data_IF_548443751584
#
_entry.id   IF_548443751584
#
_cell.length_a   1.000
_cell.length_b   1.000
_cell.length_c   1.000
_cell.angle_alpha   90.00
_cell.angle_beta   90.00
_cell.angle_gamma   90.00
#
_symmetry.space_group_name_H-M   'P 1'
#
loop_
_entity.id
_entity.type
_entity.pdbx_description
1 polymer ?
#
# COMPACT_ATOMS: atom_id res chain seq x y z
N UNK A 1 8.85 -14.57 0.66
CA UNK A 1 7.59 -14.45 1.12
C UNK A 1 7.89 -13.57 2.46
N UNK A 2 7.27 -12.78 2.11
CA UNK A 2 6.88 -11.77 3.36
C UNK A 2 5.73 -11.52 3.95
N UNK A 3 5.26 -10.90 5.05
CA UNK A 3 4.25 -10.57 5.60
C UNK A 3 3.87 -8.83 6.00
N UNK A 4 3.24 -7.85 5.23
CA UNK A 4 3.17 -6.83 4.90
C UNK A 4 1.49 -6.42 5.52
N UNK A 5 1.66 -4.89 6.43
CA UNK A 5 0.35 -4.35 6.94
C UNK A 5 0.09 -3.75 6.83
N UNK A 6 -0.78 -3.32 5.60
CA UNK A 6 -1.30 -1.99 5.31
C UNK A 6 -2.40 -1.48 6.26
N UNK A 7 -2.13 0.10 6.58
CA UNK A 7 -3.33 1.14 7.57
C UNK A 7 -4.18 1.76 5.94
N UNK A 8 -4.93 1.51 5.84
CA UNK A 8 -6.12 1.74 4.71
C UNK A 8 -7.37 2.51 5.12
N UNK A 9 -7.43 3.30 6.13
CA UNK A 9 -8.70 3.71 6.69
C UNK A 9 -9.25 4.92 6.00
N UNK A 10 -8.58 5.47 5.07
CA UNK A 10 -9.14 6.70 4.32
C UNK A 10 -8.88 5.84 2.87
N UNK A 11 -8.68 5.15 2.45
CA UNK A 11 -8.57 4.51 1.10
C UNK A 11 -8.72 3.09 0.41
N UNK A 12 -9.36 2.56 1.18
CA UNK A 12 -9.42 1.15 1.46
C UNK A 12 -9.96 1.02 0.29
N UNK A 13 -11.62 1.56 0.03
CA UNK A 13 -12.41 0.83 -1.26
C UNK A 13 -11.49 1.42 -2.53
N UNK A 14 -11.31 2.50 -2.50
CA UNK A 14 -10.61 2.86 -3.88
C UNK A 14 -9.56 1.92 -4.14
N UNK A 15 -8.50 1.45 -3.36
CA UNK A 15 -7.18 0.70 -3.36
C UNK A 15 -7.57 -0.81 -3.27
N UNK A 16 -9.00 -1.20 -2.69
CA UNK A 16 -9.45 -2.42 -2.67
C UNK A 16 -9.74 -2.36 -4.37
N UNK A 17 -10.87 -1.58 -4.22
CA UNK A 17 -11.83 -2.37 -5.46
C UNK A 17 -10.49 -2.01 -7.00
N UNK A 18 -10.05 -1.02 -7.03
CA UNK A 18 -8.56 -0.72 -8.17
C UNK A 18 -7.67 -2.11 -8.04
N UNK A 19 -7.61 -2.49 -7.11
CA UNK A 19 -6.68 -3.90 -6.98
C UNK A 19 -5.07 -3.54 -6.45
N UNK A 20 -4.79 -2.53 -6.03
CA UNK A 20 -3.48 -1.87 -5.91
C UNK A 20 -3.57 -0.97 -4.74
N UNK A 21 -1.94 -1.29 -3.96
CA UNK A 21 -1.45 -0.20 -3.30
C UNK A 21 -0.53 1.07 -3.29
N UNK A 22 -0.81 2.00 -2.54
CA UNK A 22 -0.32 3.13 -3.48
C UNK A 22 0.32 4.09 -2.30
N UNK A 23 1.72 4.90 -2.01
CA UNK A 23 1.81 6.04 -1.27
C UNK A 23 2.35 7.05 -1.95
N UNK A 24 2.64 7.70 -1.32
CA UNK A 24 4.17 9.18 -2.19
C UNK A 24 5.26 8.26 -1.74
N UNK A 25 6.22 8.83 -2.36
CA UNK A 25 7.65 8.65 -2.74
C UNK A 25 8.02 8.98 -1.46
N UNK A 26 7.63 10.58 -0.82
CA UNK A 26 8.40 11.35 0.18
C UNK A 26 6.87 12.10 1.36
N UNK A 27 7.07 12.47 2.35
CA UNK A 27 6.29 13.37 3.01
C UNK A 27 6.20 14.65 2.02
N UNK A 28 5.71 15.35 2.93
CA UNK A 28 4.85 16.50 2.21
C UNK A 28 5.78 17.68 2.17
N UNK A 29 7.01 17.76 3.67
CA UNK A 29 8.10 18.49 3.46
C UNK A 29 9.59 17.83 3.07
N UNK A 30 9.29 17.21 1.58
CA UNK A 30 10.50 16.11 1.04
C UNK A 30 11.40 15.23 1.56
N UNK A 31 11.34 14.92 3.14
CA UNK A 31 11.76 14.07 4.38
C UNK A 31 11.27 12.88 3.86
N UNK A 32 12.26 11.65 3.71
CA UNK A 32 11.89 9.81 3.46
C UNK A 32 10.85 9.97 4.81
N UNK A 33 10.30 8.90 4.52
CA UNK A 33 9.40 7.83 5.25
C UNK A 33 9.80 6.33 4.86
N UNK A 34 9.89 5.88 6.16
CA UNK A 34 10.34 4.32 6.31
C UNK A 34 9.25 3.48 5.06
N UNK A 35 7.45 3.89 5.95
CA UNK A 35 6.75 3.17 5.65
C UNK A 35 6.43 3.18 3.90
N UNK A 36 6.90 4.68 3.68
CA UNK A 36 7.19 4.70 2.02
C UNK A 36 8.21 3.82 1.54
N UNK A 37 9.21 3.57 1.69
CA UNK A 37 10.38 2.69 1.50
C UNK A 37 10.06 1.89 1.43
N UNK A 38 9.33 0.78 2.40
CA UNK A 38 8.87 -0.34 2.79
C UNK A 38 8.19 -0.68 1.17
N UNK A 39 7.14 0.10 0.83
CA UNK A 39 6.97 -0.79 -0.40
C UNK A 39 7.52 -0.51 -1.71
N UNK A 40 9.04 -0.24 -1.72
CA UNK A 40 10.50 -0.68 -2.69
C UNK A 40 10.26 -2.57 -2.41
N UNK A 41 10.23 -2.92 -1.08
CA UNK A 41 10.47 -4.02 -0.62
C UNK A 41 9.55 -5.30 -1.23
N UNK A 42 8.38 -4.57 -0.96
CA UNK A 42 7.22 -5.82 -1.53
C UNK A 42 7.63 -6.18 -2.68
N UNK A 43 7.60 -7.85 -3.05
CA UNK A 43 7.78 -9.02 -3.81
C UNK A 43 6.45 -8.95 -4.47
N UNK A 44 6.10 -9.92 -5.16
CA UNK A 44 5.53 -11.07 -5.91
C UNK A 44 5.53 -12.10 -5.06
N UNK A 45 4.31 -12.28 -4.85
CA UNK A 45 3.78 -13.62 -3.61
C UNK A 45 4.12 -13.55 -2.05
N UNK A 46 4.33 -11.92 -2.10
CA UNK A 46 4.23 -11.50 -0.33
C UNK A 46 2.72 -11.67 -0.27
N UNK A 47 2.29 -11.55 0.94
CA UNK A 47 1.34 -11.65 1.81
C UNK A 47 0.47 -10.15 2.29
N UNK A 48 -0.21 -9.70 2.03
CA UNK A 48 -0.62 -8.07 2.57
C UNK A 48 -2.08 -8.31 3.44
N UNK A 49 -1.88 -7.81 4.39
CA UNK A 49 -3.20 -7.58 5.61
C UNK A 49 -3.51 -6.17 5.20
N UNK A 50 -5.11 -5.93 5.13
CA UNK A 50 -5.51 -4.68 5.01
C UNK A 50 -6.24 -4.46 5.85
N UNK A 51 -5.52 -3.55 6.47
CA UNK A 51 -6.16 -2.94 8.35
C UNK A 51 -7.23 -1.76 7.62
N UNK A 52 -8.19 -1.74 8.33
CA UNK A 52 -9.50 -0.51 8.37
C UNK A 52 -10.19 -1.21 9.43
N UNK A 53 -10.80 0.06 10.24
CA UNK A 53 -11.86 0.26 10.64
C UNK A 53 -11.29 -0.73 12.29
N UNK A 54 -10.06 -0.65 12.78
CA UNK A 54 -9.93 -1.96 13.66
C UNK A 54 -9.85 -3.32 13.67
N UNK A 55 -9.77 -3.67 12.07
CA UNK A 55 -10.17 -4.69 11.62
C UNK A 55 -9.35 -5.24 10.15
N UNK A 56 -8.72 -6.57 10.22
CA UNK A 56 -8.71 -6.93 8.76
C UNK A 56 -9.71 -6.75 7.82
N UNK A 57 -9.59 -6.30 6.67
CA UNK A 57 -10.81 -6.19 5.88
C UNK A 57 -10.27 -6.93 4.72
N UNK A 58 -9.05 -7.42 4.31
CA UNK A 58 -8.85 -8.29 3.38
C UNK A 58 -7.44 -8.36 3.66
N UNK A 59 -7.52 -9.95 3.08
CA UNK A 59 -5.94 -10.31 2.49
C UNK A 59 -5.68 -10.84 1.30
N UNK A 60 -4.34 -9.89 0.75
CA UNK A 60 -4.10 -9.72 -0.68
C UNK A 60 -2.94 -10.68 -0.98
N UNK A 61 -2.41 -10.91 -2.11
CA UNK A 61 -1.67 -11.59 -2.51
C UNK A 61 -0.71 -10.22 -3.34
N UNK A 62 0.46 -9.64 -3.41
CA UNK A 62 1.20 -9.05 -3.93
C UNK A 62 1.39 -9.77 -5.49
N UNK A 63 1.11 -9.51 -6.32
CA UNK A 63 1.06 -9.47 -7.90
C UNK A 63 2.43 -8.60 -8.51
N UNK A 64 2.84 -7.62 -8.34
CA UNK A 64 4.22 -7.13 -8.98
C UNK A 64 5.15 -6.11 -7.85
N UNK A 65 6.36 -5.93 -8.58
CA UNK A 65 7.43 -5.44 -7.49
C UNK A 65 6.47 -3.39 -7.80
N UNK A 66 7.13 -2.65 -6.48
CA UNK A 66 7.05 -1.65 -6.59
C UNK A 66 7.53 -0.93 -7.93
N UNK A 67 6.61 0.57 -8.46
CA UNK A 67 6.45 0.49 -9.69
C UNK A 67 6.24 2.55 -9.85
N UNK A 68 6.88 3.03 -10.68
CA UNK A 68 6.51 4.47 -9.80
C UNK A 68 5.21 5.27 -11.11
N UNK A 69 3.91 5.65 -9.94
CA UNK A 69 2.64 5.77 -10.63
C UNK A 69 2.61 7.10 -9.92
N UNK A 70 1.88 7.95 -11.10
CA UNK A 70 1.06 9.39 -10.43
C UNK A 70 -0.27 8.96 -9.31
N UNK A 71 -0.36 10.33 -8.50
CA UNK A 71 -1.19 9.86 -7.17
C UNK A 71 -2.78 9.39 -8.03
N UNK A 72 -3.73 8.44 -7.70
CA UNK A 72 -5.02 8.13 -8.03
C UNK A 72 -5.71 8.99 -8.09
N UNK A 73 -6.69 9.86 -8.69
CA UNK A 73 -7.43 10.80 -8.75
C UNK A 73 -8.51 10.46 -7.46
N UNK A 74 -8.76 11.14 -6.73
CA UNK A 74 -10.30 10.89 -6.19
C UNK A 74 -9.86 10.40 -4.66
N UNK A 75 -8.54 11.22 -3.89
CA UNK A 75 -8.17 10.86 -2.59
C UNK A 75 -9.43 11.87 -2.09
#
# INVERSE_FOLDING_TARGET
MRFWWVNQNQTFDQEFSGGYLWSPKRNQNGASNQFYENMREVAPGDVIFSFRDQAIAAIGIAQSYCYECPCPSGK
#
